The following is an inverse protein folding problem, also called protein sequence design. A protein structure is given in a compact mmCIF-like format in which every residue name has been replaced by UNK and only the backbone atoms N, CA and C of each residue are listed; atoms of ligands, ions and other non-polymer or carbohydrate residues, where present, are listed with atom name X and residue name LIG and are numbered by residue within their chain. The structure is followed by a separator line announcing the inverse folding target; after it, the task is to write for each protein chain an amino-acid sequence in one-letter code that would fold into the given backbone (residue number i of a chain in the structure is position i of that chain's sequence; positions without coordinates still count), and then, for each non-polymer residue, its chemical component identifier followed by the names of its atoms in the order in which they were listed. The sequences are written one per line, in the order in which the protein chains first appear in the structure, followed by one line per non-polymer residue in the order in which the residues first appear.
data_IF_018162646933
#
_entry.id   IF_018162646933
#
_cell.length_a   1.000
_cell.length_b   1.000
_cell.length_c   1.000
_cell.angle_alpha   90.00
_cell.angle_beta   90.00
_cell.angle_gamma   90.00
#
_symmetry.space_group_name_H-M   'P 1'
#
loop_
_entity.id
_entity.type
_entity.pdbx_description
1 polymer ?
#
# COMPACT_ATOMS: atom_id res chain seq x y z
N UNK A 1 27.09 5.16 -7.97
CA UNK A 1 26.29 4.22 -6.48
C UNK A 1 24.63 4.39 -7.12
N UNK A 2 23.77 3.31 -6.77
CA UNK A 2 22.63 3.71 -7.37
C UNK A 2 22.00 4.08 -6.00
N UNK A 3 21.45 5.47 -6.06
CA UNK A 3 20.62 5.81 -4.91
C UNK A 3 19.56 4.84 -4.35
N UNK A 4 19.87 4.27 -3.05
CA UNK A 4 18.54 3.08 -2.29
C UNK A 4 17.67 4.57 -1.69
N UNK A 5 16.28 3.82 -2.86
CA UNK A 5 15.08 5.09 -2.34
C UNK A 5 14.75 3.97 -1.03
N UNK A 6 14.79 4.56 0.05
CA UNK A 6 14.11 3.88 1.71
C UNK A 6 12.17 4.50 1.27
N UNK A 7 11.48 3.87 1.72
CA UNK A 7 10.13 4.16 2.23
C UNK A 7 9.77 3.45 3.42
N UNK A 8 9.28 4.37 4.47
CA UNK A 8 8.12 4.11 4.93
C UNK A 8 6.33 3.69 4.93
N UNK A 9 6.04 2.51 4.89
CA UNK A 9 4.63 2.57 4.54
C UNK A 9 3.94 1.53 6.02
N UNK A 10 3.36 2.49 5.77
CA UNK A 10 2.05 2.12 6.81
C UNK A 10 0.77 1.47 5.97
N UNK A 11 0.18 0.25 6.37
CA UNK A 11 -0.74 -0.44 5.81
C UNK A 11 -2.11 -0.65 6.87
N UNK A 12 -2.92 -0.66 6.59
CA UNK A 12 -3.80 -1.16 7.38
C UNK A 12 -5.48 -1.59 6.58
N UNK A 13 -5.84 -2.64 7.22
CA UNK A 13 -7.07 -3.26 6.13
C UNK A 13 -7.93 -3.91 7.38
N UNK A 14 -9.18 -3.40 7.27
CA UNK A 14 -10.77 -3.92 8.13
C UNK A 14 -11.80 -4.21 7.72
N UNK A 15 -12.06 -5.76 8.16
CA UNK A 15 -13.63 -5.57 8.12
C UNK A 15 -14.63 -5.55 9.20
N UNK A 16 -15.73 -5.28 8.77
CA UNK A 16 -16.88 -5.52 9.47
C UNK A 16 -17.42 -6.89 9.12
N UNK A 17 -17.56 -8.27 10.20
CA UNK A 17 -17.72 -9.46 10.35
C UNK A 17 -16.59 -10.23 9.30
N UNK A 18 -16.82 -11.82 9.24
CA UNK A 18 -15.82 -12.07 8.71
C UNK A 18 -16.57 -13.25 8.41
N UNK A 19 -16.76 -13.46 6.54
CA UNK A 19 -16.39 -11.82 6.30
C UNK A 19 -17.65 -10.85 6.11
N UNK A 20 -17.40 -9.41 5.88
CA UNK A 20 -18.32 -8.21 5.80
C UNK A 20 -17.51 -7.31 4.98
N UNK A 21 -17.96 -6.25 4.65
CA UNK A 21 -18.14 -4.81 4.23
C UNK A 21 -16.22 -4.61 4.75
N UNK A 22 -15.42 -4.15 3.80
CA UNK A 22 -13.80 -4.44 4.18
C UNK A 22 -13.47 -3.42 3.72
N UNK A 23 -12.52 -2.63 4.09
CA UNK A 23 -11.50 -1.58 3.24
C UNK A 23 -10.08 -1.47 3.84
N UNK A 24 -9.41 -1.12 3.13
CA UNK A 24 -7.84 -0.96 3.09
C UNK A 24 -7.27 0.86 2.95
N UNK A 25 -6.13 0.89 3.89
CA UNK A 25 -6.09 2.69 4.03
C UNK A 25 -4.32 2.25 4.05
N UNK A 26 -3.23 2.94 3.11
CA UNK A 26 -2.44 2.95 2.58
C UNK A 26 -1.71 4.41 3.47
N UNK A 27 -0.69 4.48 4.28
CA UNK A 27 0.07 5.90 3.82
C UNK A 27 1.77 5.46 3.35
N UNK A 28 1.96 6.22 2.67
CA UNK A 28 3.25 6.31 2.37
C UNK A 28 4.14 7.49 2.18
N UNK A 29 5.68 7.64 3.33
CA UNK A 29 6.46 8.12 3.55
C UNK A 29 7.84 8.16 3.06
N UNK A 30 8.95 9.33 2.29
CA UNK A 30 10.04 9.13 2.31
C UNK A 30 10.90 8.86 3.55
N UNK A 31 12.35 8.56 3.25
CA UNK A 31 13.48 8.52 4.75
C UNK A 31 12.86 10.15 5.25
N UNK A 32 12.71 11.09 4.95
CA UNK A 32 12.52 12.38 5.83
C UNK A 32 11.21 12.41 6.54
N UNK A 33 10.40 11.10 6.47
CA UNK A 33 8.85 11.43 7.42
C UNK A 33 7.83 12.56 6.10
N UNK A 34 8.53 13.24 5.17
CA UNK A 34 7.45 13.45 4.23
C UNK A 34 6.36 12.59 3.47
N UNK A 35 5.04 12.50 3.70
CA UNK A 35 4.23 11.63 3.02
C UNK A 35 4.08 12.35 1.59
N UNK A 36 4.20 11.07 0.70
CA UNK A 36 3.96 11.01 -0.58
C UNK A 36 2.67 10.49 -0.96
N UNK A 37 2.14 9.71 -0.26
CA UNK A 37 0.78 9.45 -0.94
C UNK A 37 0.00 9.31 0.79
N UNK A 38 -1.00 9.42 0.56
CA UNK A 38 -2.45 8.29 1.76
C UNK A 38 -3.23 7.86 1.17
N UNK A 39 -3.64 7.02 0.98
CA UNK A 39 -5.10 6.60 -0.03
C UNK A 39 -6.08 5.61 1.10
N UNK A 40 -7.04 5.48 0.86
CA UNK A 40 -8.05 4.68 1.56
C UNK A 40 -9.17 4.39 0.11
N UNK A 41 -9.69 2.51 0.01
CA UNK A 41 -10.41 2.19 -0.36
C UNK A 41 -11.23 1.07 0.16
N UNK A 42 -12.50 0.94 -0.37
CA UNK A 42 -13.35 -0.06 -0.08
C UNK A 42 -13.42 -0.82 -1.10
N UNK A 43 -13.02 -2.49 -0.45
CA UNK A 43 -12.94 -3.59 -1.35
C UNK A 43 -13.76 -4.67 -1.51
N UNK A 44 -15.52 -4.21 -1.25
CA UNK A 44 -15.95 -5.12 -1.42
C UNK A 44 -16.34 -5.83 -0.03
N UNK A 45 -16.73 -7.63 0.01
CA UNK A 45 -16.79 -8.22 1.11
C UNK A 45 -15.66 -9.01 1.42
N UNK A 46 -14.97 -8.95 1.83
CA UNK A 46 -13.59 -9.36 2.66
C UNK A 46 -13.51 -10.35 3.63
N UNK A 47 -12.78 -11.12 4.54
CA UNK A 47 -12.69 -11.51 6.29
C UNK A 47 -11.62 -10.19 6.60
N UNK A 48 -11.10 -10.01 7.53
CA UNK A 48 -10.33 -9.14 8.69
C UNK A 48 -9.06 -9.33 8.16
N UNK A 49 -8.24 -10.84 7.76
CA UNK A 49 -7.20 -11.22 7.30
C UNK A 49 -6.75 -10.61 5.97
N UNK A 50 -7.62 -11.07 5.01
CA UNK A 50 -7.62 -10.70 3.31
C UNK A 50 -7.68 -9.68 3.56
N UNK A 51 -8.36 -8.38 4.75
CA UNK A 51 -8.17 -7.32 4.13
C UNK A 51 -7.16 -6.18 4.40
N UNK A 52 -6.37 -7.21 5.64
CA UNK A 52 -4.68 -6.62 5.96
C UNK A 52 -3.73 -6.67 4.74
N UNK A 53 -4.10 -8.10 4.59
CA UNK A 53 -3.28 -8.86 3.34
C UNK A 53 -3.70 -7.73 1.92
N UNK A 54 -4.69 -7.26 1.26
CA UNK A 54 -5.10 -6.81 0.62
C UNK A 54 -4.34 -4.75 0.78
N UNK A 55 -4.19 -4.72 1.86
CA UNK A 55 -3.66 -3.87 2.14
C UNK A 55 -2.14 -3.02 1.66
N UNK A 56 -1.72 -4.46 2.18
CA UNK A 56 -0.15 -4.21 1.97
C UNK A 56 0.41 -4.63 0.21
N UNK A 57 -0.94 -5.31 -0.33
CA UNK A 57 -0.67 -5.22 -1.93
C UNK A 57 -0.70 -4.07 -2.19
N UNK A 58 -1.94 -3.61 -2.29
CA UNK A 58 -1.83 -2.34 -2.53
C UNK A 58 -1.13 -1.17 -2.83
N UNK A 59 0.18 -0.92 -1.30
CA UNK A 59 1.08 -0.25 -0.99
C UNK A 59 2.19 -0.77 -2.11
N UNK A 60 2.56 -1.80 -2.26
CA UNK A 60 3.42 -2.40 -2.72
C UNK A 60 3.19 -2.59 -4.00
N UNK A 61 2.11 -2.45 -4.72
CA UNK A 61 1.59 -2.22 -6.58
C UNK A 61 1.75 -0.63 -6.58
N UNK A 62 1.22 0.28 -5.64
CA UNK A 62 1.35 1.38 -6.03
C UNK A 62 2.90 1.88 -5.90
N UNK A 63 3.95 1.24 -5.35
CA UNK A 63 5.31 2.16 -4.92
C UNK A 63 6.11 1.32 -6.11
N UNK A 64 5.49 0.44 -6.66
CA UNK A 64 6.05 -0.28 -7.85
C UNK A 64 5.67 0.66 -9.12
N UNK A 65 4.39 0.50 -9.49
CA UNK A 65 4.10 1.58 -10.62
C UNK A 65 4.50 3.09 -10.55
N UNK A 66 4.79 3.71 -9.48
CA UNK A 66 5.19 4.98 -9.36
C UNK A 66 6.16 5.62 -8.86
N UNK A 67 7.04 4.68 -8.40
CA UNK A 67 8.38 4.95 -7.66
C UNK A 67 9.74 3.87 -8.06
N UNK A 68 9.45 2.83 -8.40
CA UNK A 68 10.31 1.33 -8.49
C UNK A 68 10.25 1.59 -10.61
N UNK A 69 9.60 2.04 -10.94
CA UNK A 69 9.57 1.63 -12.48
C UNK A 69 11.07 1.84 -13.00
N UNK A 70 11.89 0.95 -13.06
CA UNK A 70 13.16 0.98 -14.55
C UNK A 70 12.95 1.78 -15.07
N UNK A 71 13.19 1.93 -15.90
CA UNK A 71 13.00 2.67 -17.30
C UNK A 71 14.13 1.16 -17.74
N UNK A 72 13.01 -0.01 -18.21
CA UNK A 72 14.06 -0.80 -19.09
C UNK A 72 15.45 0.04 -20.15
N UNK A 73 16.11 -0.18 -19.50
CA UNK A 73 17.34 -0.23 -20.09
C UNK A 73 16.65 -0.44 -21.90
N UNK A 74 17.56 0.52 -22.74
CA UNK A 74 17.70 0.26 -24.05
C UNK A 74 17.93 -1.14 -24.62
#
# INVERSE_FOLDING_TARGET
MVEQKLFYVFTDGGARGNPGPAAVGVVIKNQTGKVLTSFGRYIGRATNNSAEYQAVVEALSFLEKNYLERKAAV
#
